data_IF_159735020582
#
_entry.id   IF_159735020582
#
_cell.length_a   1.000
_cell.length_b   1.000
_cell.length_c   1.000
_cell.angle_alpha   90.00
_cell.angle_beta   90.00
_cell.angle_gamma   90.00
#
_symmetry.space_group_name_H-M   'P 1'
#
loop_
_entity.id
_entity.type
_entity.pdbx_description
1 polymer ?
#
# COMPACT_ATOMS: atom_id res chain seq x y z
N UNK A 1 14.17 -9.66 -3.19
CA UNK A 1 13.05 -10.01 -2.98
C UNK A 1 12.18 -9.50 -3.55
N UNK A 2 10.95 -9.79 -4.25
CA UNK A 2 9.91 -9.46 -5.13
C UNK A 2 8.74 -8.44 -4.19
N UNK A 3 8.26 -7.87 -4.83
CA UNK A 3 7.06 -7.21 -4.38
C UNK A 3 5.77 -7.07 -5.06
N UNK A 4 4.60 -6.98 -4.78
CA UNK A 4 3.60 -6.53 -5.90
C UNK A 4 2.51 -6.15 -5.15
N UNK A 5 1.71 -5.18 -5.50
CA UNK A 5 0.61 -4.44 -5.18
C UNK A 5 -0.33 -4.41 -6.83
N UNK A 6 -1.92 -4.05 -6.20
CA UNK A 6 -3.32 -4.39 -7.06
C UNK A 6 -3.17 -5.18 -8.19
N UNK A 7 -3.43 -6.14 -7.35
CA UNK A 7 -3.32 -7.80 -8.17
C UNK A 7 -4.13 -8.69 -7.05
N UNK A 8 -5.16 -9.48 -7.96
CA UNK A 8 -6.11 -10.44 -7.28
C UNK A 8 -6.03 -10.49 -5.88
N UNK A 9 -4.96 -10.85 -5.17
CA UNK A 9 -4.67 -11.47 -4.03
C UNK A 9 -3.54 -9.94 -3.61
N UNK A 10 -3.43 -9.32 -3.50
CA UNK A 10 -2.76 -8.10 -3.09
C UNK A 10 -3.84 -6.81 -3.48
N UNK A 11 -5.01 -6.50 -3.06
CA UNK A 11 -5.58 -5.33 -4.10
C UNK A 11 -5.78 -4.20 -2.84
N UNK A 12 -5.82 -3.06 -3.27
CA UNK A 12 -6.64 -1.96 -2.58
C UNK A 12 -7.89 -2.42 -2.35
N UNK A 13 -8.39 -1.88 -1.22
CA UNK A 13 -9.80 -2.36 -0.61
C UNK A 13 -10.27 -0.94 0.30
N UNK A 14 -11.75 -0.86 -0.32
CA UNK A 14 -12.50 -0.71 -1.74
C UNK A 14 -11.63 -0.45 -2.56
N UNK A 15 -12.21 -1.05 -3.90
CA UNK A 15 -11.58 -0.43 -5.24
C UNK A 15 -12.12 1.09 -5.50
N UNK A 16 -13.41 1.31 -5.29
CA UNK A 16 -13.79 2.44 -5.41
C UNK A 16 -14.47 3.37 -4.08
N UNK A 17 -13.24 4.73 -3.57
CA UNK A 17 -13.09 5.38 -2.15
C UNK A 17 -14.50 6.05 -2.25
N UNK A 18 -15.32 6.19 -1.32
CA UNK A 18 -16.63 7.16 -1.19
C UNK A 18 -15.73 7.64 0.21
N UNK A 19 -16.27 8.92 0.58
CA UNK A 19 -15.96 9.59 1.71
C UNK A 19 -16.27 8.80 3.27
N UNK A 20 -15.11 8.81 4.37
CA UNK A 20 -15.65 8.04 5.43
C UNK A 20 -15.64 6.67 5.12
N UNK A 21 -15.17 6.03 3.84
CA UNK A 21 -14.94 4.41 3.94
C UNK A 21 -13.21 4.62 4.28
N UNK A 22 -13.19 3.66 5.50
CA UNK A 22 -12.02 3.16 5.62
C UNK A 22 -11.31 2.21 3.90
N UNK A 23 -9.98 2.72 3.61
CA UNK A 23 -8.81 2.65 2.80
C UNK A 23 -7.72 1.33 3.47
N UNK A 24 -8.02 0.17 2.91
CA UNK A 24 -6.64 -0.87 3.34
C UNK A 24 -6.06 -0.82 1.77
N UNK A 25 -4.60 -1.23 1.92
CA UNK A 25 -4.19 -1.58 0.45
C UNK A 25 -3.20 -3.10 1.43
N UNK A 26 -3.44 -4.13 0.36
CA UNK A 26 -2.70 -5.86 0.70
C UNK A 26 -1.44 -5.59 -0.25
N UNK A 27 -0.17 -5.99 0.53
CA UNK A 27 1.07 -6.15 -0.37
C UNK A 27 1.78 -7.60 -0.29
N UNK A 28 2.08 -8.07 -1.57
CA UNK A 28 2.70 -9.45 -1.54
C UNK A 28 3.96 -9.36 -1.62
N UNK A 29 4.97 -10.12 -1.29
CA UNK A 29 6.60 -10.48 -1.25
C UNK A 29 6.66 -11.70 -1.55
N UNK A 30 7.73 -11.74 -2.34
CA UNK A 30 8.52 -13.10 -2.60
C UNK A 30 9.82 -13.15 -2.32
N UNK A 31 10.56 -14.71 -1.66
CA UNK A 31 10.34 -15.48 -1.21
C UNK A 31 9.17 -15.10 0.08
N UNK A 32 9.18 -16.21 1.57
CA UNK A 32 9.15 -15.77 2.82
C UNK A 32 10.44 -15.91 3.17
N UNK A 33 11.13 -14.87 3.60
CA UNK A 33 12.11 -14.51 4.20
C UNK A 33 12.35 -13.80 5.63
N UNK A 34 13.20 -13.47 6.11
CA UNK A 34 13.47 -13.13 7.39
C UNK A 34 14.17 -11.76 6.85
N UNK A 35 14.33 -10.75 7.93
CA UNK A 35 15.07 -9.08 7.20
C UNK A 35 14.32 -8.25 6.17
N UNK A 36 13.06 -9.09 5.76
CA UNK A 36 11.99 -7.78 5.36
C UNK A 36 11.05 -6.66 5.74
N UNK A 37 11.05 -5.50 5.20
CA UNK A 37 10.31 -4.56 5.49
C UNK A 37 9.61 -3.89 4.26
N UNK A 38 8.48 -3.78 4.69
CA UNK A 38 7.05 -2.63 3.38
C UNK A 38 6.99 -1.63 3.91
N UNK A 39 7.34 -0.57 3.23
CA UNK A 39 6.71 0.94 3.53
C UNK A 39 5.36 1.66 2.11
N UNK A 40 4.82 2.17 2.21
CA UNK A 40 4.62 3.29 1.56
C UNK A 40 4.53 4.51 1.61
N UNK A 41 5.24 5.44 0.55
CA UNK A 41 5.27 6.94 0.20
C UNK A 41 4.04 7.27 -0.32
N UNK A 42 3.09 8.18 0.38
CA UNK A 42 1.68 8.93 0.34
C UNK A 42 1.60 10.59 0.12
N UNK A 43 1.21 10.80 -1.14
CA UNK A 43 1.07 12.41 -0.88
C UNK A 43 -0.77 12.14 -0.93
N UNK A 44 -1.55 12.97 -0.44
CA UNK A 44 -3.07 13.40 -0.37
C UNK A 44 -2.90 14.69 -0.76
N UNK A 45 -3.72 14.82 -1.83
CA UNK A 45 -3.90 16.11 -2.32
C UNK A 45 -5.54 15.95 -2.02
N UNK A 46 -5.90 17.07 -0.60
CA UNK A 46 -6.80 17.40 -0.12
C UNK A 46 -7.79 18.11 -1.09
N UNK A 47 -9.30 18.07 -1.25
CA UNK A 47 -10.37 18.87 -1.60
C UNK A 47 -10.04 20.70 -1.31
N UNK A 48 -9.35 20.88 -0.35
CA UNK A 48 -9.29 22.69 -0.15
C UNK A 48 -8.27 22.84 -0.33
N UNK A 49 -7.09 22.11 -1.60
CA UNK A 49 -5.88 22.38 -2.07
C UNK A 49 -4.77 21.95 -1.08
N UNK A 50 -4.39 21.60 -0.26
CA UNK A 50 -3.06 21.27 0.57
C UNK A 50 -2.48 19.98 -0.10
N UNK A 51 -1.35 19.64 0.02
CA UNK A 51 -0.50 18.46 -0.33
C UNK A 51 0.03 17.83 1.06
N UNK A 52 -0.02 17.18 1.55
CA UNK A 52 0.34 16.21 2.69
C UNK A 52 1.06 15.10 2.19
N UNK A 53 2.31 14.89 2.68
CA UNK A 53 3.22 13.58 2.11
C UNK A 53 3.52 13.20 3.83
N UNK A 54 3.16 11.75 3.50
CA UNK A 54 3.60 10.82 4.67
C UNK A 54 4.66 9.82 4.15
N UNK A 55 5.23 9.12 5.17
CA UNK A 55 5.71 7.27 4.56
C UNK A 55 5.52 6.70 5.75
N UNK A 56 4.77 5.51 5.72
CA UNK A 56 3.87 4.93 6.76
C UNK A 56 4.54 3.46 6.64
N UNK A 57 4.54 2.72 7.59
CA UNK A 57 4.93 1.22 7.46
C UNK A 57 4.01 0.09 7.16
N UNK A 58 4.45 -1.05 6.36
CA UNK A 58 2.77 -1.88 6.27
C UNK A 58 3.62 -2.74 7.17
N UNK A 59 2.11 -3.18 7.61
CA UNK A 59 2.28 -4.28 9.03
C UNK A 59 2.57 -5.63 8.18
N UNK A 60 2.97 -6.62 8.48
CA UNK A 60 3.08 -8.32 8.50
C UNK A 60 1.88 -8.30 8.96
N UNK A 61 0.94 -9.54 8.27
CA UNK A 61 -0.41 -10.33 8.57
C UNK A 61 0.00 -11.87 8.45
N UNK A 62 0.24 -12.08 7.14
CA UNK A 62 0.60 -13.57 7.13
C UNK A 62 1.78 -13.90 6.15
N UNK A 63 1.57 -15.54 6.38
CA UNK A 63 2.00 -16.05 5.03
C UNK A 63 1.32 -17.47 4.44
N UNK A 64 1.71 -17.17 3.01
CA UNK A 64 1.21 -18.42 2.37
C UNK A 64 2.35 -19.98 1.99
N UNK A 65 2.46 -20.38 2.86
CA UNK A 65 3.34 -21.39 2.74
C UNK A 65 3.03 -22.61 1.45
N UNK A 66 2.12 -22.59 0.75
CA UNK A 66 1.76 -23.07 -0.31
C UNK A 66 2.48 -22.22 -1.54
N UNK A 67 2.76 -20.96 -1.85
CA UNK A 67 2.79 -19.99 -2.59
C UNK A 67 4.25 -19.51 -1.97
N UNK A 68 4.45 -19.50 -0.84
CA UNK A 68 6.01 -19.06 -0.67
C UNK A 68 6.38 -17.49 -0.63
N UNK A 69 4.97 -16.91 -0.14
CA UNK A 69 4.58 -15.54 -0.38
C UNK A 69 4.35 -15.19 1.53
N UNK A 70 4.83 -13.83 1.50
CA UNK A 70 3.81 -12.86 2.63
C UNK A 70 2.95 -11.89 1.74
N UNK A 71 2.20 -11.81 3.09
CA UNK A 71 0.94 -10.54 2.75
C UNK A 71 1.36 -9.61 3.60
N UNK A 72 1.20 -8.16 3.24
CA UNK A 72 1.39 -7.08 4.17
C UNK A 72 0.01 -6.26 4.06
N UNK A 73 -0.09 -5.48 5.31
CA UNK A 73 -1.48 -4.91 5.08
C UNK A 73 -1.09 -3.64 5.92
N UNK A 74 -1.64 -2.11 4.83
CA UNK A 74 -1.36 -1.02 5.59
C UNK A 74 -3.21 -0.42 5.55
N UNK A 75 -3.48 0.47 6.89
CA UNK A 75 -4.76 0.78 6.73
C UNK A 75 -4.56 2.15 6.39
N UNK A 76 -5.02 2.61 5.45
CA UNK A 76 -4.92 4.76 5.13
C UNK A 76 -5.63 5.49 5.97
N UNK A 77 -6.69 4.68 6.50
CA UNK A 77 -8.04 5.55 7.24
C UNK A 77 -8.42 5.69 6.09
N UNK A 78 -9.31 7.01 6.62
CA UNK A 78 -10.50 7.56 5.85
C UNK A 78 -10.40 8.95 5.43
N UNK A 79 -10.90 9.31 4.13
CA UNK A 79 -10.96 10.46 3.26
C UNK A 79 -12.20 11.08 3.00
N UNK A 80 -11.98 12.20 3.00
CA UNK A 80 -12.90 13.57 2.22
C UNK A 80 -13.42 13.58 1.23
N UNK A 81 -15.00 13.75 1.03
CA UNK A 81 -15.22 13.84 -0.78
C UNK A 81 -14.39 14.95 -1.33
N UNK A 82 -13.74 14.73 -2.66
CA UNK A 82 -12.62 15.54 -3.38
C UNK A 82 -11.55 15.06 -2.69
N UNK A 83 -10.87 14.55 -1.86
CA UNK A 83 -9.57 14.08 -1.44
C UNK A 83 -8.96 13.37 -3.11
N UNK A 84 -8.12 13.00 -3.25
CA UNK A 84 -7.18 12.56 -3.82
C UNK A 84 -5.89 12.05 -2.98
N UNK A 85 -5.83 10.50 -3.69
CA UNK A 85 -4.22 10.16 -2.64
C UNK A 85 -3.36 9.33 -4.00
N UNK A 86 -2.38 9.89 -3.57
CA UNK A 86 -1.38 9.00 -4.68
C UNK A 86 -0.12 8.47 -4.04
N UNK A 87 0.17 7.06 -4.38
CA UNK A 87 1.18 6.18 -3.69
C UNK A 87 1.83 5.11 -3.97
N UNK A 88 3.14 5.01 -3.36
CA UNK A 88 4.08 4.07 -4.40
C UNK A 88 4.31 3.31 -2.54
N UNK A 89 4.55 2.07 -3.49
CA UNK A 89 4.92 0.58 -2.64
C UNK A 89 6.45 0.34 -2.72
N UNK A 90 6.87 0.30 -1.71
CA UNK A 90 8.05 -0.39 -1.51
C UNK A 90 8.84 -1.10 -0.53
N UNK A 91 9.68 -1.96 -0.69
CA UNK A 91 10.56 -3.12 0.55
C UNK A 91 11.83 -2.71 0.17
N UNK A 92 12.45 -3.13 1.65
CA UNK A 92 13.29 -3.63 1.43
C UNK A 92 13.94 -5.18 2.00
N UNK A 93 14.82 -5.49 1.16
CA UNK A 93 15.49 -7.00 2.10
C UNK A 93 16.88 -6.65 2.78
N UNK A 94 17.61 -6.63 4.06
CA UNK A 94 18.46 -6.87 4.61
C UNK A 94 19.12 -5.07 3.90
N UNK A 95 18.23 -3.85 3.68
CA UNK A 95 19.08 -2.71 3.23
C UNK A 95 19.05 -2.96 1.65
N UNK A 96 18.83 -4.00 1.08
CA UNK A 96 18.52 -3.96 -0.55
C UNK A 96 17.20 -3.21 -0.88
N UNK A 97 16.69 -2.29 -1.65
CA UNK A 97 15.58 -1.91 -1.97
C UNK A 97 15.09 -2.27 -2.84
N UNK A 98 13.25 -2.44 -3.03
CA UNK A 98 12.92 -2.92 -4.11
C UNK A 98 11.36 -2.15 -3.94
N UNK A 99 10.70 -1.93 -5.20
CA UNK A 99 9.41 -1.61 -5.00
C UNK A 99 8.31 -1.62 -6.13
N UNK A 100 7.66 -1.65 -6.32
CA UNK A 100 6.53 -1.73 -7.46
C UNK A 100 6.82 -0.59 -8.70
N UNK A 101 6.69 -1.06 -10.01
CA UNK A 101 7.32 -0.33 -10.82
C UNK A 101 6.25 1.35 -10.91
N UNK A 102 5.03 0.81 -10.41
CA UNK A 102 3.81 1.96 -10.62
C UNK A 102 3.91 3.02 -9.61
N UNK A 103 2.97 4.05 -9.79
CA UNK A 103 2.63 5.21 -8.87
C UNK A 103 1.17 4.55 -8.99
N UNK A 104 0.41 4.31 -7.85
CA UNK A 104 -0.95 3.91 -7.58
C UNK A 104 -1.85 5.48 -6.74
N UNK A 105 -3.08 5.18 -7.91
CA UNK A 105 -3.88 6.53 -7.21
C UNK A 105 -5.24 6.30 -6.55
N UNK A 106 -6.02 7.33 -6.53
CA UNK A 106 -7.68 6.93 -6.39
C UNK A 106 -7.80 8.72 -5.88
N UNK A 107 -9.51 8.82 -6.59
CA UNK A 107 -10.05 9.95 -6.00
C UNK A 107 -11.27 9.21 -4.93
N UNK A 108 -11.64 10.34 -4.48
CA UNK A 108 -12.83 9.94 -3.13
C UNK A 108 -14.18 10.55 -3.79
N UNK A 109 -14.59 9.82 -3.71
CA UNK A 109 -16.39 10.62 -4.36
C UNK A 109 -17.07 11.23 -3.08
#
# INVERSE_FOLDING_TARGET
>A
MVIWHNTVDASRIPEYVSAGQEVELWIGTYPIEGGQSVWLEITLYTADGRELFCKMPAQWQSNSEQRNNSYWKMDLGVFNSGDRVEYRVYGSKDDELVSCNDTYSFEVS
#
